data_IF_763284662088
#
_entry.id   IF_763284662088
#
_cell.length_a   1.000
_cell.length_b   1.000
_cell.length_c   1.000
_cell.angle_alpha   90.00
_cell.angle_beta   90.00
_cell.angle_gamma   90.00
#
_symmetry.space_group_name_H-M   'P 1'
#
loop_
_entity.id
_entity.type
_entity.pdbx_description
1 polymer ?
#
# COMPACT_ATOMS: atom_id res chain seq x y z
N UNK A 1 -18.87 -11.73 3.09
CA UNK A 1 -18.86 -12.94 2.00
C UNK A 1 -18.04 -12.95 0.68
N UNK A 2 -17.25 -11.30 0.46
CA UNK A 2 -16.29 -11.60 -0.69
C UNK A 2 -14.78 -12.26 -0.64
N UNK A 3 -15.13 -12.03 0.55
CA UNK A 3 -13.19 -12.59 0.83
C UNK A 3 -13.20 -14.27 1.30
N UNK A 4 -14.76 -14.65 1.68
CA UNK A 4 -14.24 -16.31 2.10
C UNK A 4 -13.53 -16.90 1.47
N UNK A 5 -13.25 -17.20 0.24
CA UNK A 5 -12.27 -17.73 -0.66
C UNK A 5 -10.96 -17.19 -0.63
N UNK A 6 -10.47 -16.62 -0.06
CA UNK A 6 -9.14 -16.01 0.07
C UNK A 6 -8.68 -16.62 1.59
N UNK A 7 -9.71 -17.62 2.51
CA UNK A 7 -9.56 -18.07 3.59
C UNK A 7 -9.68 -19.15 3.41
N UNK A 8 -10.39 -20.11 2.90
CA UNK A 8 -10.71 -21.56 2.03
C UNK A 8 -9.33 -21.94 1.61
N UNK A 9 -8.90 -23.14 1.97
CA UNK A 9 -7.76 -24.19 1.45
C UNK A 9 -7.10 -24.37 1.99
N UNK A 10 -6.29 -25.83 1.41
CA UNK A 10 -5.25 -26.44 1.66
C UNK A 10 -4.08 -26.29 2.00
N UNK A 11 -3.99 -25.09 1.87
CA UNK A 11 -2.23 -24.91 1.70
C UNK A 11 -2.39 -24.55 3.20
N UNK A 12 -1.28 -25.32 3.61
CA UNK A 12 -0.52 -24.85 5.10
C UNK A 12 -0.15 -23.33 5.53
N UNK A 13 -0.47 -22.80 6.54
CA UNK A 13 0.09 -21.32 6.87
C UNK A 13 1.14 -21.37 6.41
N UNK A 14 2.32 -20.79 6.09
CA UNK A 14 3.39 -20.58 5.73
C UNK A 14 3.97 -20.41 7.68
N UNK A 15 4.48 -21.52 8.25
CA UNK A 15 5.27 -20.74 9.03
C UNK A 15 5.80 -19.40 9.11
N UNK A 16 5.35 -18.66 10.57
CA UNK A 16 6.54 -17.68 10.13
C UNK A 16 7.90 -17.83 10.83
N UNK A 17 7.74 -18.65 11.35
CA UNK A 17 9.45 -19.54 11.66
C UNK A 17 10.31 -19.56 9.84
N UNK A 18 9.43 -19.95 8.55
CA UNK A 18 9.57 -20.55 7.78
C UNK A 18 9.69 -18.99 6.33
N UNK A 19 9.01 -18.03 7.13
CA UNK A 19 9.35 -16.81 6.67
C UNK A 19 10.56 -16.08 7.03
N UNK A 20 11.30 -16.08 6.20
CA UNK A 20 13.14 -15.29 6.66
C UNK A 20 12.54 -14.20 7.74
N UNK A 21 13.04 -13.97 8.85
CA UNK A 21 12.87 -13.35 9.59
C UNK A 21 13.74 -11.90 9.39
N UNK A 22 14.40 -12.40 8.93
CA UNK A 22 15.80 -11.86 8.40
C UNK A 22 15.11 -10.32 6.88
N UNK A 23 14.22 -10.79 6.54
CA UNK A 23 13.31 -10.00 5.65
C UNK A 23 12.59 -9.28 6.44
N UNK A 24 12.13 -9.56 7.85
CA UNK A 24 11.33 -9.10 8.46
C UNK A 24 11.84 -7.19 8.97
N UNK A 25 13.37 -7.26 9.09
CA UNK A 25 14.35 -6.10 9.16
C UNK A 25 13.77 -5.03 9.10
N UNK A 26 12.57 -4.74 8.83
CA UNK A 26 11.62 -3.48 8.23
C UNK A 26 10.64 -3.48 9.08
N UNK A 27 10.70 -4.17 10.70
CA UNK A 27 9.92 -3.65 12.04
C UNK A 27 10.30 -3.04 12.51
N UNK A 28 10.39 -1.35 12.43
CA UNK A 28 10.60 -0.55 13.56
C UNK A 28 10.79 -1.55 14.84
N UNK A 29 12.25 -0.89 15.52
CA UNK A 29 12.88 -1.88 16.91
C UNK A 29 12.00 -2.00 17.74
N UNK A 30 11.02 -1.06 17.96
CA UNK A 30 10.18 -0.78 19.14
C UNK A 30 8.44 -0.97 19.12
N UNK A 31 8.11 -1.90 17.52
CA UNK A 31 6.70 -2.51 17.48
C UNK A 31 6.93 -4.09 17.80
N UNK A 32 6.77 -4.99 18.56
CA UNK A 32 6.79 -6.16 18.40
C UNK A 32 5.58 -6.78 17.74
N UNK A 33 6.13 -8.06 16.71
CA UNK A 33 4.75 -8.56 16.45
C UNK A 33 4.11 -9.29 17.31
N UNK A 34 2.85 -9.06 18.06
CA UNK A 34 2.06 -10.16 18.94
C UNK A 34 2.32 -11.56 17.89
N UNK A 35 2.49 -12.32 18.58
CA UNK A 35 2.36 -13.99 18.10
C UNK A 35 1.00 -14.70 18.43
N UNK A 36 0.08 -13.72 18.19
CA UNK A 36 -1.13 -14.49 18.26
C UNK A 36 -1.68 -14.51 17.07
N UNK A 37 -1.05 -14.97 16.11
CA UNK A 37 -1.79 -15.81 14.95
C UNK A 37 -3.19 -16.57 15.00
N UNK A 38 -4.03 -16.27 14.71
CA UNK A 38 -4.84 -17.28 14.82
C UNK A 38 -5.20 -17.77 13.26
N UNK A 39 -5.23 -19.04 13.41
CA UNK A 39 -4.54 -20.13 12.23
C UNK A 39 -6.17 -19.82 11.20
N UNK A 40 -6.97 -19.65 11.52
CA UNK A 40 -8.26 -19.53 11.17
C UNK A 40 -8.72 -17.91 9.83
N UNK A 41 -7.59 -16.98 10.23
CA UNK A 41 -7.64 -15.65 10.14
C UNK A 41 -6.61 -15.55 9.04
N UNK A 42 -5.52 -16.53 8.75
CA UNK A 42 -4.53 -16.74 7.60
C UNK A 42 -5.16 -16.98 6.13
N UNK A 43 -4.91 -15.80 5.40
CA UNK A 43 -5.31 -16.28 4.28
C UNK A 43 -4.49 -17.67 3.97
N UNK A 44 -5.01 -18.64 2.58
CA UNK A 44 -4.84 -19.87 2.06
C UNK A 44 -5.02 -19.71 0.69
N UNK A 45 -5.89 -18.95 -0.30
CA UNK A 45 -6.01 -19.03 -1.25
C UNK A 45 -5.35 -17.67 -1.91
N UNK A 46 -4.05 -17.45 -2.21
CA UNK A 46 -3.81 -16.45 -2.99
C UNK A 46 -4.34 -16.35 -4.46
N UNK A 47 -4.70 -17.66 -4.96
CA UNK A 47 -5.24 -17.24 -6.37
C UNK A 47 -6.58 -16.90 -6.34
N UNK A 48 -7.66 -16.85 -5.16
CA UNK A 48 -8.72 -16.14 -5.18
C UNK A 48 -8.58 -14.51 -4.54
N UNK A 49 -7.51 -14.21 -4.03
CA UNK A 49 -6.82 -12.98 -3.72
C UNK A 49 -6.54 -12.14 -4.58
N UNK A 50 -5.55 -13.52 -6.41
CA UNK A 50 -5.42 -12.42 -7.04
C UNK A 50 -7.07 -12.01 -8.43
N UNK A 51 -7.51 -13.13 -8.31
CA UNK A 51 -8.91 -12.54 -8.74
C UNK A 51 -9.33 -10.68 -8.34
N UNK A 52 -8.95 -10.69 -7.19
CA UNK A 52 -9.80 -9.28 -6.79
C UNK A 52 -9.05 -8.33 -7.30
N UNK A 53 -7.77 -8.26 -7.11
CA UNK A 53 -6.66 -7.52 -7.72
C UNK A 53 -6.69 -7.70 -9.05
N UNK A 54 -7.60 -8.85 -10.18
CA UNK A 54 -7.55 -8.40 -11.15
C UNK A 54 -8.80 -7.63 -12.25
N UNK A 55 -10.02 -8.05 -10.55
CA UNK A 55 -10.65 -7.24 -11.38
C UNK A 55 -10.75 -5.38 -10.89
N UNK A 56 -10.19 -5.03 -9.86
CA UNK A 56 -9.47 -3.88 -9.21
C UNK A 56 -8.79 -3.31 -11.03
N UNK A 57 -7.61 -4.24 -11.35
CA UNK A 57 -7.15 -3.07 -12.18
C UNK A 57 -8.10 -3.13 -13.64
N UNK A 58 -9.04 -4.25 -13.91
CA UNK A 58 -9.78 -4.05 -15.03
C UNK A 58 -11.11 -3.44 -15.12
N UNK A 59 -12.03 -3.18 -13.75
CA UNK A 59 -13.09 -2.61 -13.64
C UNK A 59 -12.98 -1.56 -13.90
N UNK A 60 -13.82 -0.21 -14.43
CA UNK A 60 -14.26 1.21 -14.33
C UNK A 60 -14.95 1.53 -13.46
N UNK A 61 -16.00 0.49 -12.84
CA UNK A 61 -17.28 0.78 -11.78
C UNK A 61 -16.21 0.96 -10.49
N UNK A 62 -16.65 2.26 -9.66
CA UNK A 62 -16.46 3.11 -8.71
C UNK A 62 -16.93 1.84 -7.96
N UNK A 63 -18.13 1.57 -7.74
CA UNK A 63 -18.66 0.43 -6.82
C UNK A 63 -17.55 -0.55 -6.55
N UNK A 64 -17.15 -1.49 -7.69
CA UNK A 64 -16.50 -2.72 -7.30
C UNK A 64 -15.10 -2.15 -7.15
N UNK A 65 -14.76 -1.14 -7.85
CA UNK A 65 -13.59 -0.63 -6.95
C UNK A 65 -13.33 -1.09 -5.38
N UNK A 66 -14.27 0.22 -4.86
CA UNK A 66 -14.29 0.22 -3.29
C UNK A 66 -14.58 -0.86 -2.73
N UNK A 67 -15.50 -1.54 -3.53
CA UNK A 67 -15.79 -2.74 -2.62
C UNK A 67 -14.38 -4.21 -2.41
N UNK A 68 -13.51 -3.97 -3.69
CA UNK A 68 -12.58 -4.87 -3.40
C UNK A 68 -11.30 -3.98 -2.55
N UNK A 69 -11.35 -2.84 -2.87
CA UNK A 69 -9.96 -2.24 -1.79
C UNK A 69 -10.88 -2.48 0.06
N UNK A 70 -11.73 -2.19 0.21
CA UNK A 70 -12.63 -2.61 1.33
C UNK A 70 -12.20 -4.21 1.73
N UNK A 71 -12.33 -5.26 0.46
CA UNK A 71 -12.39 -6.95 1.37
C UNK A 71 -10.83 -6.94 1.29
N UNK A 72 -10.20 -6.36 0.18
CA UNK A 72 -8.15 -6.40 0.81
C UNK A 72 -7.87 -5.72 1.74
N UNK A 73 -8.64 -4.85 2.52
CA UNK A 73 -8.32 -4.34 4.00
C UNK A 73 -8.69 -4.76 4.93
N UNK A 74 -9.82 -5.89 4.96
CA UNK A 74 -10.64 -6.38 5.49
C UNK A 74 -9.52 -8.03 5.98
N UNK A 75 -9.00 -8.68 4.74
CA UNK A 75 -8.03 -9.75 4.70
C UNK A 75 -6.67 -9.08 5.18
N UNK A 76 -6.37 -7.85 4.95
CA UNK A 76 -4.88 -7.47 5.90
C UNK A 76 -5.04 -7.05 7.07
N UNK A 77 -6.17 -6.56 7.38
CA UNK A 77 -6.31 -6.26 9.27
C UNK A 77 -6.78 -7.60 9.80
N UNK A 78 -7.12 -8.93 9.04
CA UNK A 78 -7.82 -10.26 9.59
C UNK A 78 -6.48 -11.03 10.45
N UNK A 79 -5.37 -10.95 9.74
CA UNK A 79 -4.18 -11.49 10.64
C UNK A 79 -2.91 -10.71 10.31
N UNK A 80 -1.99 -10.27 11.02
CA UNK A 80 -0.70 -9.54 10.78
C UNK A 80 -0.15 -9.94 9.81
N UNK A 81 0.35 -11.23 9.58
CA UNK A 81 0.80 -12.35 8.67
C UNK A 81 0.27 -12.07 7.86
N UNK A 82 -1.42 -11.48 6.88
CA UNK A 82 -1.39 -11.24 5.65
C UNK A 82 -0.78 -10.50 4.80
N UNK A 83 -0.53 -9.29 5.56
CA UNK A 83 -0.56 -8.03 4.39
C UNK A 83 1.31 -8.71 3.93
N UNK A 84 2.40 -9.14 5.30
CA UNK A 84 3.40 -9.90 4.62
C UNK A 84 3.49 -10.70 3.29
N UNK A 85 2.34 -12.33 3.64
CA UNK A 85 2.39 -13.04 2.74
C UNK A 85 2.09 -12.24 1.37
N UNK A 86 1.10 -11.47 1.10
CA UNK A 86 0.85 -10.64 0.26
C UNK A 86 1.85 -9.67 -0.71
N UNK A 87 2.21 -9.46 0.06
CA UNK A 87 3.72 -8.38 -0.14
C UNK A 87 4.46 -8.70 -1.16
N UNK A 88 4.55 -10.17 -1.74
CA UNK A 88 5.06 -11.22 -2.71
C UNK A 88 4.62 -10.59 -3.95
N UNK A 89 3.07 -10.31 -4.38
CA UNK A 89 1.93 -10.13 -4.99
C UNK A 89 1.56 -8.57 -5.10
N UNK A 90 3.12 -7.78 -5.33
CA UNK A 90 3.04 -6.17 -5.42
C UNK A 90 2.08 -5.41 -5.74
N UNK A 91 0.73 -5.71 -4.79
CA UNK A 91 -0.90 -5.83 -5.41
C UNK A 91 -1.28 -4.14 -5.32
N UNK A 92 -0.92 -3.39 -4.48
CA UNK A 92 -0.60 -2.33 -4.25
C UNK A 92 0.51 -0.76 -4.97
N UNK A 93 1.09 -1.21 -5.70
CA UNK A 93 2.00 -1.04 -6.35
C UNK A 93 1.95 -1.45 -7.72
N UNK A 94 1.33 -2.00 -8.59
CA UNK A 94 -0.02 -2.41 -9.19
C UNK A 94 -1.22 -1.46 -9.45
N UNK A 95 -1.80 -1.25 -8.41
CA UNK A 95 -2.92 -0.27 -8.21
C UNK A 95 -2.43 1.25 -8.56
N UNK A 96 -1.12 1.65 -7.78
CA UNK A 96 -1.16 2.82 -8.45
C UNK A 96 -0.23 3.49 -9.55
N UNK A 97 -0.42 1.89 -10.04
CA UNK A 97 -0.05 2.75 -11.85
C UNK A 97 -1.13 3.22 -12.56
N UNK A 98 -2.60 2.26 -12.13
CA UNK A 98 -3.55 2.47 -12.73
C UNK A 98 -4.18 3.88 -12.15
N UNK A 99 -4.12 4.01 -10.92
CA UNK A 99 -4.92 4.71 -9.90
C UNK A 99 -5.76 5.80 -10.79
N UNK A 100 -4.28 7.17 -11.40
CA UNK A 100 -4.70 7.89 -11.83
C UNK A 100 -5.99 7.51 -13.18
N UNK A 101 -6.47 6.51 -13.25
CA UNK A 101 -7.75 6.36 -14.59
C UNK A 101 -9.05 6.05 -13.85
N UNK A 102 -8.61 5.83 -12.66
CA UNK A 102 -10.32 5.39 -11.67
C UNK A 102 -10.52 6.73 -11.19
N UNK A 103 -12.20 6.44 -10.50
CA UNK A 103 -12.83 7.46 -10.20
C UNK A 103 -12.07 7.79 -8.71
N UNK A 104 -12.53 9.11 -8.68
CA UNK A 104 -12.37 10.14 -7.08
C UNK A 104 -12.19 9.17 -6.06
N UNK A 105 -13.38 8.64 -6.08
CA UNK A 105 -13.46 7.83 -4.49
C UNK A 105 -12.57 7.20 -4.69
N UNK A 106 -12.25 6.09 -5.65
CA UNK A 106 -11.67 4.91 -5.33
C UNK A 106 -10.36 5.18 -5.07
N UNK A 107 -9.57 6.69 -5.77
CA UNK A 107 -7.85 7.03 -5.57
C UNK A 107 -8.45 7.45 -4.18
N UNK A 108 -9.55 7.92 -3.59
CA UNK A 108 -8.90 8.85 -2.08
C UNK A 108 -9.00 7.46 -1.18
N UNK A 109 -9.96 5.99 -1.41
CA UNK A 109 -9.68 4.96 -0.76
C UNK A 109 -8.44 4.48 -0.96
N UNK A 110 -7.81 4.38 -1.99
CA UNK A 110 -6.37 3.92 -2.22
C UNK A 110 -5.40 4.60 -1.35
N UNK A 111 -5.69 5.90 -1.70
CA UNK A 111 -4.72 6.73 -0.26
C UNK A 111 -4.69 6.07 1.28
N UNK A 112 -6.23 6.22 1.44
CA UNK A 112 -6.16 5.84 3.00
C UNK A 112 -5.88 4.26 2.97
N UNK A 113 -5.84 3.57 2.03
CA UNK A 113 -5.24 1.81 2.03
C UNK A 113 -3.97 2.29 2.72
N UNK A 114 -2.97 2.81 2.21
CA UNK A 114 -1.55 2.81 2.01
C UNK A 114 -1.43 3.60 3.72
N UNK A 115 -2.21 4.28 4.19
CA UNK A 115 -2.15 5.39 5.26
C UNK A 115 -2.41 3.76 6.38
N UNK A 116 -3.50 3.11 6.03
CA UNK A 116 -3.95 2.43 6.94
C UNK A 116 -2.93 1.31 7.62
N UNK A 117 -1.84 0.88 6.25
CA UNK A 117 -0.98 0.30 6.48
C UNK A 117 0.25 0.28 7.43
N UNK A 118 0.65 1.68 7.24
CA UNK A 118 1.55 2.10 7.82
C UNK A 118 0.54 2.74 9.56
N UNK A 119 -0.17 3.13 10.13
CA UNK A 119 -0.79 3.77 10.91
C UNK A 119 -2.17 2.76 12.18
N UNK A 120 -2.03 1.69 11.15
CA UNK A 120 -3.02 0.97 12.14
C UNK A 120 -2.02 -0.26 12.08
N UNK A 121 -1.60 -1.01 10.71
CA UNK A 121 -0.93 -2.16 10.69
C UNK A 121 0.45 -2.04 11.21
N UNK A 122 1.24 -1.12 11.14
CA UNK A 122 2.69 -0.16 11.62
C UNK A 122 3.63 -0.87 10.91
N UNK A 123 3.21 -1.38 9.86
CA UNK A 123 4.61 -1.94 8.40
C UNK A 123 5.10 -0.41 8.08
N UNK A 124 6.07 -0.84 7.27
CA UNK A 124 6.81 0.34 6.25
C UNK A 124 6.82 -0.08 4.90
N UNK A 125 5.95 0.57 4.31
CA UNK A 125 5.52 -0.19 2.78
C UNK A 125 6.00 0.48 1.66
N UNK A 126 7.71 0.07 1.68
CA UNK A 126 8.58 0.63 1.16
C UNK A 126 8.54 0.35 -0.21
N UNK A 127 7.99 -0.47 -0.89
CA UNK A 127 7.33 -1.16 -2.79
C UNK A 127 6.29 0.35 -3.05
N UNK A 128 5.55 -0.06 -2.23
CA UNK A 128 4.14 1.49 -2.25
C UNK A 128 4.76 2.62 -2.36
N UNK A 129 5.74 2.95 -1.28
CA UNK A 129 6.09 4.39 -1.38
C UNK A 129 7.25 4.73 -2.67
N UNK A 130 7.46 4.08 -3.28
CA UNK A 130 8.67 4.03 -4.27
C UNK A 130 7.51 4.00 -5.18
N UNK A 131 6.83 3.58 -5.42
CA UNK A 131 4.89 3.72 -6.50
C UNK A 131 4.60 4.70 -6.41
N UNK A 132 4.34 5.29 -4.83
CA UNK A 132 3.67 6.25 -4.89
C UNK A 132 4.87 7.92 -5.22
N UNK A 133 6.02 7.35 -5.11
CA UNK A 133 7.12 8.96 -6.01
C UNK A 133 6.89 8.73 -7.30
N UNK A 134 6.49 7.40 -7.70
CA UNK A 134 7.12 7.60 -9.37
C UNK A 134 5.14 8.19 -9.89
N UNK A 135 4.35 8.08 -9.05
CA UNK A 135 3.12 8.34 -9.64
C UNK A 135 3.25 10.25 -9.52
N UNK A 136 3.93 10.10 -8.50
CA UNK A 136 3.90 11.56 -7.95
C UNK A 136 5.07 12.63 -8.72
N UNK A 137 5.76 12.17 -9.09
CA UNK A 137 6.91 12.20 -10.46
C UNK A 137 5.90 12.69 -11.80
N UNK A 138 5.21 11.52 -12.08
CA UNK A 138 4.79 11.57 -13.38
C UNK A 138 3.82 12.51 -13.76
N UNK A 139 2.83 13.38 -12.26
CA UNK A 139 2.32 14.59 -12.25
C UNK A 139 1.05 14.56 -13.26
N UNK A 140 0.20 13.29 -13.41
CA UNK A 140 -0.71 13.30 -14.34
C UNK A 140 -2.01 14.25 -13.74
N UNK A 141 -2.38 14.27 -12.72
CA UNK A 141 -3.57 15.37 -12.52
C UNK A 141 -3.13 15.89 -10.69
N UNK A 142 -3.46 17.07 -10.92
CA UNK A 142 -2.55 17.49 -9.44
C UNK A 142 -3.43 17.29 -8.65
N UNK A 143 -4.79 16.64 -8.29
CA UNK A 143 -5.25 15.91 -7.39
C UNK A 143 -4.68 14.86 -6.92
N UNK A 144 -3.82 14.20 -7.66
CA UNK A 144 -3.08 12.93 -6.98
C UNK A 144 -2.22 13.17 -6.95
N UNK A 145 -1.71 14.48 -7.15
CA UNK A 145 -0.14 15.12 -6.38
C UNK A 145 -0.34 15.30 -5.24
N UNK A 146 -1.45 16.22 -4.92
CA UNK A 146 -1.60 16.26 -3.34
C UNK A 146 -1.78 15.43 -2.95
N UNK A 147 -2.93 14.08 -3.39
CA UNK A 147 -2.77 13.51 -2.23
C UNK A 147 -1.76 12.46 -2.00
N UNK A 148 -1.03 12.33 -2.82
CA UNK A 148 0.67 11.41 -2.67
C UNK A 148 1.07 12.28 -1.65
N UNK A 149 1.10 14.07 -2.15
CA UNK A 149 2.48 14.68 -0.84
C UNK A 149 1.29 15.09 0.26
N UNK A 150 0.20 14.26 0.35
CA UNK A 150 -0.78 14.44 1.90
C UNK A 150 -0.38 13.28 1.97
N UNK A 151 -0.35 11.81 1.82
CA UNK A 151 0.13 10.77 2.25
C UNK A 151 1.35 10.51 2.95
N UNK A 152 2.26 11.20 2.40
CA UNK A 152 4.16 11.41 2.70
C UNK A 152 4.17 12.11 3.30
N UNK A 153 3.08 13.52 3.69
CA UNK A 153 3.16 13.91 5.47
C UNK A 153 2.53 13.43 6.22
N UNK A 154 1.72 12.64 5.97
CA UNK A 154 0.77 11.80 7.05
C UNK A 154 2.06 10.95 7.82
N UNK A 155 2.54 9.86 7.03
CA UNK A 155 3.55 9.13 8.05
C UNK A 155 4.87 9.50 8.64
N UNK A 156 5.43 10.68 7.67
CA UNK A 156 6.00 11.44 8.18
C UNK A 156 6.02 12.70 9.83
N UNK A 157 4.87 12.37 9.62
CA UNK A 157 4.26 13.15 10.94
C UNK A 157 3.92 11.78 11.95
N UNK A 158 3.56 10.69 11.65
CA UNK A 158 3.27 9.43 12.49
C UNK A 158 4.81 9.03 13.69
N UNK A 159 5.42 8.88 12.33
CA UNK A 159 6.88 8.71 12.85
C UNK A 159 8.03 8.90 12.22
N UNK A 160 9.05 9.38 12.89
CA UNK A 160 10.39 10.21 12.23
C UNK A 160 11.32 8.71 11.56
N UNK A 161 11.03 7.99 11.45
CA UNK A 161 11.71 6.65 10.41
C UNK A 161 11.64 6.92 8.90
N UNK A 162 10.31 7.57 9.09
CA UNK A 162 10.37 7.95 7.58
C UNK A 162 11.02 8.81 7.22
N UNK A 163 11.44 10.15 7.38
CA UNK A 163 12.83 10.76 7.21
C UNK A 163 13.83 10.09 6.17
N UNK A 164 14.26 8.54 7.20
CA UNK A 164 15.20 7.80 6.67
C UNK A 164 14.50 7.37 5.45
N UNK A 165 13.70 6.65 5.78
CA UNK A 165 12.89 5.77 4.65
C UNK A 165 12.71 6.35 3.28
N UNK A 166 12.35 7.90 3.14
CA UNK A 166 12.42 8.36 2.19
C UNK A 166 13.25 8.84 1.77
N UNK A 167 14.54 9.20 2.44
CA UNK A 167 16.02 9.36 1.86
C UNK A 167 16.57 7.96 1.14
N UNK A 168 16.33 7.12 1.59
CA UNK A 168 16.58 5.63 1.04
C UNK A 168 15.72 5.53 -0.13
N UNK A 169 15.12 5.34 0.01
CA UNK A 169 13.98 4.93 -1.36
C UNK A 169 13.57 6.51 -2.63
N UNK A 170 14.45 7.12 -2.33
CA UNK A 170 14.99 8.52 -3.39
C UNK A 170 13.69 9.47 -3.57
N UNK A 171 12.97 9.73 -2.48
CA UNK A 171 11.70 10.54 -2.67
C UNK A 171 11.65 12.31 -2.41
N UNK A 172 13.07 12.40 -1.41
CA UNK A 172 13.33 13.28 -1.76
C UNK A 172 13.80 14.36 -2.85
N UNK A 173 14.10 13.55 -3.94
CA UNK A 173 14.65 13.70 -5.40
C UNK A 173 13.55 14.00 -6.59
N UNK A 174 11.87 13.54 -5.90
CA UNK A 174 10.88 14.02 -6.33
C UNK A 174 10.43 15.26 -5.95
N UNK A 175 10.28 15.40 -4.67
CA UNK A 175 9.98 16.29 -4.15
C UNK A 175 10.72 17.85 -4.48
N UNK A 176 12.53 17.78 -4.45
CA UNK A 176 12.78 18.58 -4.89
C UNK A 176 13.21 18.97 -6.71
N UNK A 177 12.24 17.85 -7.68
CA UNK A 177 11.83 18.42 -9.14
C UNK A 177 10.99 18.77 -8.66
N UNK A 178 9.71 18.56 -8.12
CA UNK A 178 8.43 19.19 -8.84
C UNK A 178 8.55 20.52 -7.78
N UNK A 179 9.79 20.82 -6.98
CA UNK A 179 10.21 22.98 -6.70
C UNK A 179 10.41 23.26 -7.68
N UNK A 180 11.19 22.81 -8.10
CA UNK A 180 12.09 23.55 -9.72
C UNK A 180 10.63 23.64 -10.83
N UNK A 181 10.16 22.85 -10.66
CA UNK A 181 8.77 22.54 -11.79
C UNK A 181 7.97 23.54 -11.65
N UNK A 182 7.53 23.89 -10.10
CA UNK A 182 6.68 24.81 -9.71
C UNK A 182 7.38 26.13 -9.58
N UNK A 183 8.89 26.61 -9.50
CA UNK A 183 9.00 27.60 -9.74
C UNK A 183 9.81 28.58 -10.87
N UNK A 184 9.37 27.67 -11.80
CA UNK A 184 9.33 27.51 -13.50
C UNK A 184 8.28 27.74 -14.44
N UNK A 185 7.00 27.93 -13.83
CA UNK A 185 6.04 28.04 -13.61
C UNK A 185 5.63 29.47 -13.16
N UNK A 186 6.59 29.83 -11.87
CA UNK A 186 5.96 30.91 -11.21
C UNK A 186 7.09 32.00 -11.77
N UNK A 187 8.11 31.66 -12.37
CA UNK A 187 9.30 32.62 -12.81
C UNK A 187 8.74 33.38 -14.36
N UNK A 188 7.38 33.09 -15.08
CA UNK A 188 7.12 33.58 -16.21
C UNK A 188 5.89 34.83 -16.02
N UNK A 189 6.19 35.33 -15.10
CA UNK A 189 5.06 36.26 -15.14
C UNK A 189 5.65 37.33 -15.12
#
# INVERSE_FOLDING_TARGET
>A
MIVSLCYCGYAQVPSLHAVDVSKAQFLVKELRVSPRSSKAACLRNINAFLVLQTVFLRSDSALVCCLILDAIKEVYKSDDVNYFVLESQSTLCLFAEKIHQKPRVVRTQFFAMIEFIVLQLNFIPRKELIALSVLLKANHLLEISIACARTFLCLLRHNSVFADVYREIGVLEVFAHLHKTVQRFSGKR
#
